data_IF_492965236037
#
_entry.id   IF_492965236037
#
_cell.length_a   1.000
_cell.length_b   1.000
_cell.length_c   1.000
_cell.angle_alpha   90.00
_cell.angle_beta   90.00
_cell.angle_gamma   90.00
#
_symmetry.space_group_name_H-M   'P 1'
#
loop_
_entity.id
_entity.type
_entity.pdbx_description
1 polymer ?
#
# COMPACT_ATOMS: atom_id res chain seq x y z
N UNK A 1 21.74 10.84 -5.42
CA UNK A 1 22.66 9.99 -4.54
C UNK A 1 22.95 8.85 -5.12
N UNK A 2 23.39 9.24 -6.81
CA UNK A 2 24.34 7.91 -7.10
C UNK A 2 23.92 6.62 -7.53
N UNK A 3 22.35 6.63 -7.89
CA UNK A 3 21.85 5.20 -7.70
C UNK A 3 22.07 4.17 -6.80
N UNK A 4 22.70 3.94 -5.82
CA UNK A 4 22.72 3.14 -4.59
C UNK A 4 21.55 2.01 -4.75
N UNK A 5 22.16 0.59 -4.51
CA UNK A 5 20.89 -0.31 -4.34
C UNK A 5 19.79 0.28 -3.25
N UNK A 6 18.66 0.06 -3.90
CA UNK A 6 17.63 0.56 -2.67
C UNK A 6 16.45 -0.58 -2.83
N UNK A 7 15.50 -0.37 -1.59
CA UNK A 7 14.25 -1.08 -1.52
C UNK A 7 13.39 0.07 -1.18
N UNK A 8 11.99 -0.22 -1.52
CA UNK A 8 10.39 0.62 -1.49
C UNK A 8 10.03 -0.12 -0.14
N UNK A 9 10.44 0.54 1.01
CA UNK A 9 10.10 -0.08 2.36
C UNK A 9 9.04 -0.33 2.75
N UNK A 10 7.87 0.84 2.19
CA UNK A 10 6.66 1.06 2.53
C UNK A 10 5.70 2.09 2.00
N UNK A 11 4.74 1.47 0.93
CA UNK A 11 3.74 1.88 0.16
C UNK A 11 2.17 1.67 0.18
N UNK A 12 1.19 2.20 0.54
CA UNK A 12 0.34 1.78 0.68
C UNK A 12 -0.72 2.90 1.40
N UNK A 13 -2.32 2.97 1.71
CA UNK A 13 -3.39 3.40 1.70
C UNK A 13 -3.98 3.28 2.95
N UNK A 14 -4.17 4.02 3.99
CA UNK A 14 -5.48 4.34 4.84
C UNK A 14 -6.79 4.97 4.70
N UNK A 15 -7.71 4.21 4.83
CA UNK A 15 -8.83 4.28 4.37
C UNK A 15 -10.17 4.82 5.62
N UNK A 16 -10.34 5.51 5.60
CA UNK A 16 -11.80 5.81 6.98
C UNK A 16 -12.84 5.38 6.45
N UNK A 17 -13.94 4.25 7.85
CA UNK A 17 -14.65 3.71 7.51
C UNK A 17 -14.99 3.29 6.51
N UNK A 18 -14.38 2.27 6.19
CA UNK A 18 -14.37 1.25 4.96
C UNK A 18 -15.67 0.21 5.11
N UNK A 19 -16.10 0.00 6.39
CA UNK A 19 -17.19 -0.68 6.98
C UNK A 19 -18.80 -0.06 5.71
N UNK A 20 -18.52 1.34 5.09
CA UNK A 20 -19.52 1.07 4.08
C UNK A 20 -19.53 0.03 3.10
N UNK A 21 -18.06 0.08 2.57
CA UNK A 21 -17.90 -1.29 1.76
C UNK A 21 -18.03 -2.82 1.98
N UNK A 22 -18.39 -3.22 3.06
CA UNK A 22 -18.69 -4.24 3.62
C UNK A 22 -19.78 -5.01 2.72
N UNK A 23 -19.75 -6.12 1.93
CA UNK A 23 -20.82 -7.14 1.15
C UNK A 23 -19.79 -8.67 1.98
N UNK A 24 -21.03 -9.22 2.09
CA UNK A 24 -21.09 -10.81 2.26
C UNK A 24 -20.06 -11.08 3.44
N UNK A 25 -19.65 -10.32 4.42
CA UNK A 25 -18.67 -10.17 5.35
C UNK A 25 -17.21 -9.82 5.54
N UNK A 26 -16.83 -9.33 3.61
CA UNK A 26 -16.10 -8.74 3.25
C UNK A 26 -15.66 -7.40 2.86
N UNK A 27 -14.49 -6.73 3.18
CA UNK A 27 -14.73 -5.32 2.66
C UNK A 27 -14.20 -5.59 1.26
N UNK A 28 -14.70 -4.70 0.52
CA UNK A 28 -14.53 -4.76 -1.05
C UNK A 28 -13.69 -3.46 -1.11
N UNK A 29 -12.56 -3.54 -1.14
CA UNK A 29 -11.10 -2.76 -1.12
C UNK A 29 -10.38 -2.52 -2.40
N UNK A 30 -11.24 -2.48 -3.96
CA UNK A 30 -10.87 -2.46 -5.10
C UNK A 30 -9.84 -1.12 -4.84
N UNK A 31 -10.20 0.16 -4.11
CA UNK A 31 -9.82 1.50 -3.99
C UNK A 31 -7.81 1.39 -3.37
N UNK A 32 -7.67 -0.23 -2.77
CA UNK A 32 -6.71 -0.14 -2.22
C UNK A 32 -5.81 -1.00 -3.45
N UNK A 33 -6.71 -2.13 -4.25
CA UNK A 33 -6.06 -2.89 -4.82
C UNK A 33 -5.43 -1.63 -6.42
N UNK A 34 -6.29 -0.98 -6.92
CA UNK A 34 -6.16 0.46 -7.91
C UNK A 34 -4.86 1.35 -7.21
N UNK A 35 -4.91 1.67 -6.00
CA UNK A 35 -4.09 2.28 -5.41
C UNK A 35 -2.33 1.19 -5.53
N UNK A 36 -2.53 0.22 -5.36
CA UNK A 36 -1.06 -0.52 -5.20
C UNK A 36 -0.63 -1.11 -6.56
N UNK A 37 -1.63 -1.66 -7.87
CA UNK A 37 -1.35 -1.20 -9.00
C UNK A 37 -0.71 -0.17 -9.81
N UNK A 38 -1.03 0.98 -9.30
CA UNK A 38 -0.63 2.04 -9.83
C UNK A 38 0.77 2.51 -9.69
N UNK A 39 1.13 2.09 -8.22
CA UNK A 39 2.64 2.50 -7.99
C UNK A 39 3.61 1.47 -7.97
N UNK A 40 2.99 0.03 -8.37
CA UNK A 40 4.03 -0.76 -9.10
C UNK A 40 4.22 -0.66 -10.48
N UNK A 41 2.88 -0.35 -10.53
CA UNK A 41 2.66 0.17 -12.97
C UNK A 41 4.28 1.29 -12.64
N UNK A 42 4.20 2.38 -12.08
CA UNK A 42 5.03 3.52 -11.82
C UNK A 42 7.13 3.02 -11.53
N UNK A 43 6.39 2.03 -10.31
CA UNK A 43 7.96 1.08 -9.49
C UNK A 43 8.56 0.83 -11.12
N UNK A 44 7.73 -0.07 -11.99
CA UNK A 44 8.61 -0.85 -12.82
C UNK A 44 8.93 -0.23 -13.98
N UNK A 45 8.48 1.11 -14.48
CA UNK A 45 8.32 2.12 -15.13
C UNK A 45 10.00 2.65 -14.99
N UNK A 46 9.96 2.54 -13.08
CA UNK A 46 11.58 3.72 -13.21
C UNK A 46 12.47 2.34 -13.25
N UNK A 47 12.03 0.92 -12.82
CA UNK A 47 13.13 -0.01 -13.29
C UNK A 47 13.52 -0.17 -14.64
N UNK A 48 12.58 0.02 -15.60
CA UNK A 48 12.88 0.11 -16.70
C UNK A 48 13.91 1.11 -17.12
N UNK A 49 13.54 2.22 -16.42
CA UNK A 49 14.81 3.35 -16.51
C UNK A 49 15.82 3.46 -15.72
N UNK A 50 16.14 2.59 -15.35
CA UNK A 50 17.58 1.78 -14.93
C UNK A 50 17.50 2.42 -13.31
N UNK A 51 16.76 2.92 -12.23
CA UNK A 51 16.76 2.68 -10.84
C UNK A 51 17.21 1.30 -10.28
N UNK A 52 18.18 1.35 -9.37
CA UNK A 52 18.67 0.19 -8.87
C UNK A 52 17.24 -0.22 -7.21
N UNK A 53 16.10 -0.40 -7.57
CA UNK A 53 15.17 -0.96 -6.82
C UNK A 53 15.60 -2.21 -6.74
N UNK A 54 15.18 -3.59 -5.46
CA UNK A 54 14.96 -4.67 -5.68
C UNK A 54 14.29 -5.41 -4.43
N UNK A 55 13.47 -4.24 -3.98
CA UNK A 55 12.23 -4.68 -3.63
C UNK A 55 11.29 -3.64 -3.41
N UNK A 56 9.91 -4.38 -3.08
CA UNK A 56 9.09 -3.39 -2.44
C UNK A 56 8.02 -4.26 -1.24
N UNK A 57 8.01 -3.46 -0.59
CA UNK A 57 7.07 -4.07 0.78
C UNK A 57 5.88 -2.63 0.87
N UNK A 58 4.81 -3.47 1.10
CA UNK A 58 3.25 -3.04 1.66
C UNK A 58 3.49 -2.93 2.50
N UNK A 59 2.69 -1.76 2.61
CA UNK A 59 2.39 -0.99 4.22
C UNK A 59 1.01 -1.26 4.03
N UNK A 60 0.14 -1.96 4.94
CA UNK A 60 0.38 -3.08 6.16
C UNK A 60 -0.44 -4.74 5.67
N UNK A 61 1.13 -5.59 6.17
CA UNK A 61 -0.04 -7.15 6.54
C UNK A 61 -1.36 -6.91 6.98
N UNK A 62 -1.42 -6.56 8.46
CA UNK A 62 -2.54 -5.92 9.32
C UNK A 62 -2.76 -5.08 9.63
N UNK A 63 -4.17 -4.44 10.14
CA UNK A 63 -4.84 -3.12 10.46
C UNK A 63 -4.05 -2.65 11.45
N UNK A 64 -3.77 -1.94 11.54
CA UNK A 64 -2.46 -1.13 12.85
C UNK A 64 -3.26 -0.02 13.34
N UNK A 65 -2.33 0.75 14.36
CA UNK A 65 -2.86 2.09 15.24
C UNK A 65 -2.16 3.13 14.47
N UNK A 66 -2.79 3.94 13.97
CA UNK A 66 -2.36 5.20 13.49
C UNK A 66 -1.85 6.17 14.49
N UNK A 67 -1.20 7.13 14.06
CA UNK A 67 -0.17 8.50 15.10
C UNK A 67 -1.54 9.33 15.19
N UNK A 68 -2.15 10.04 14.26
CA UNK A 68 -3.19 10.67 13.74
C UNK A 68 -4.48 10.04 13.99
N UNK A 69 -4.75 9.22 13.38
CA UNK A 69 -6.34 8.35 13.05
C UNK A 69 -6.62 7.54 14.22
N UNK A 70 -5.69 7.15 14.89
CA UNK A 70 -5.71 5.44 15.75
C UNK A 70 -6.32 4.53 14.77
N UNK A 71 -7.36 4.28 15.45
CA UNK A 71 -8.08 3.01 14.68
C UNK A 71 -8.99 3.17 13.46
N UNK A 72 -9.05 4.63 13.45
CA UNK A 72 -9.99 5.07 12.68
C UNK A 72 -9.96 4.28 11.13
N UNK A 73 -8.63 4.50 10.68
CA UNK A 73 -7.78 4.29 9.33
C UNK A 73 -7.90 2.84 9.35
N UNK A 74 -8.26 2.09 8.54
CA UNK A 74 -7.79 0.60 7.80
C UNK A 74 -6.50 0.75 6.62
N UNK A 75 -5.85 0.21 7.27
CA UNK A 75 -4.11 -0.30 6.20
C UNK A 75 -3.83 -1.52 5.77
N UNK A 76 -4.72 -2.38 6.63
CA UNK A 76 -3.77 -3.89 6.50
C UNK A 76 -4.57 -4.38 5.17
N UNK A 77 -3.98 -5.44 4.49
CA UNK A 77 -4.37 -6.22 3.75
C UNK A 77 -5.49 -7.40 4.42
N UNK A 78 -5.30 -7.59 5.70
CA UNK A 78 -5.98 -8.63 6.36
C UNK A 78 -7.00 -8.24 7.49
N UNK A 79 -8.11 -8.58 7.74
CA UNK A 79 -8.76 -7.84 8.87
C UNK A 79 -8.77 -9.19 9.77
#
# INVERSE_FOLDING_TARGET
>A
YGNIEWMLTENGMGVEGEDKFRENGMIQDDYRIDFVKGHLRELHRAIEDGVNCKGYLIWTFIDCWSWLNSYKNRYGLVE
#
